data_IF_376125341200
#
_entry.id   IF_376125341200
#
_cell.length_a   1.000
_cell.length_b   1.000
_cell.length_c   1.000
_cell.angle_alpha   90.00
_cell.angle_beta   90.00
_cell.angle_gamma   90.00
#
_symmetry.space_group_name_H-M   'P 1'
#
loop_
_entity.id
_entity.type
_entity.pdbx_description
1 polymer ?
#
# COMPACT_ATOMS: atom_id res chain seq x y z
N UNK A 1 27.61 6.66 -19.68
CA UNK A 1 26.18 6.85 -19.77
C UNK A 1 25.52 6.12 -20.51
N UNK A 2 24.63 4.52 -20.00
CA UNK A 2 24.41 3.63 -19.99
C UNK A 2 22.84 4.32 -21.58
N UNK A 3 23.68 3.98 -22.86
CA UNK A 3 22.40 4.63 -23.92
C UNK A 3 20.97 3.75 -23.60
N UNK A 4 20.42 4.05 -22.67
CA UNK A 4 18.72 3.54 -22.27
C UNK A 4 18.11 3.61 -23.46
N UNK A 5 17.52 2.67 -23.58
CA UNK A 5 16.31 2.86 -24.59
C UNK A 5 15.32 3.93 -24.46
N UNK A 6 14.94 5.01 -25.34
CA UNK A 6 14.30 5.84 -25.17
C UNK A 6 12.63 5.13 -25.26
N UNK A 7 12.53 5.07 -24.30
CA UNK A 7 10.98 4.41 -24.56
C UNK A 7 10.10 5.76 -23.69
N UNK A 8 9.06 6.17 -24.73
CA UNK A 8 7.87 7.40 -24.26
C UNK A 8 6.70 6.88 -23.00
N UNK A 9 6.95 7.83 -22.69
CA UNK A 9 5.67 7.29 -21.39
C UNK A 9 4.73 8.03 -21.55
N UNK A 10 3.20 7.39 -21.39
CA UNK A 10 2.12 8.42 -21.25
C UNK A 10 1.42 7.76 -19.52
N UNK A 11 1.26 9.37 -18.83
CA UNK A 11 0.61 8.70 -17.44
C UNK A 11 -1.03 8.97 -17.40
N UNK A 12 -1.90 7.73 -17.50
CA UNK A 12 -2.97 8.06 -18.14
C UNK A 12 -3.73 7.58 -16.30
N UNK A 13 -3.94 8.72 -15.71
CA UNK A 13 -4.68 9.25 -14.46
C UNK A 13 -3.24 10.36 -13.87
N UNK A 14 -3.89 11.22 -13.23
CA UNK A 14 -2.67 12.16 -12.70
C UNK A 14 -2.70 12.72 -11.08
N UNK A 15 -3.60 11.59 -10.64
CA UNK A 15 -3.67 11.16 -9.18
C UNK A 15 -2.14 11.46 -8.95
N UNK A 16 -1.88 11.27 -7.25
CA UNK A 16 -1.07 11.64 -5.97
C UNK A 16 0.12 9.97 -6.92
N UNK A 17 -0.35 9.19 -6.93
CA UNK A 17 0.41 8.00 -7.62
C UNK A 17 1.03 8.12 -9.24
N UNK A 18 0.13 8.51 -9.73
CA UNK A 18 0.39 8.57 -10.73
C UNK A 18 1.50 9.73 -11.25
N UNK A 19 1.21 11.18 -11.07
CA UNK A 19 1.71 12.26 -10.37
C UNK A 19 3.63 11.91 -10.12
N UNK A 20 3.13 11.42 -9.25
CA UNK A 20 4.90 10.73 -8.46
C UNK A 20 5.58 9.90 -9.12
N UNK A 21 4.98 9.00 -9.93
CA UNK A 21 5.72 7.98 -10.50
C UNK A 21 5.86 8.07 -11.94
N UNK A 22 4.96 9.38 -12.47
CA UNK A 22 5.25 9.86 -14.11
C UNK A 22 7.11 10.95 -13.67
N UNK A 23 6.99 11.62 -12.63
CA UNK A 23 8.07 12.25 -11.83
C UNK A 23 9.51 11.76 -11.97
N UNK A 24 9.30 10.59 -10.61
CA UNK A 24 10.31 9.61 -11.03
C UNK A 24 10.84 9.36 -12.35
N UNK A 25 9.75 8.50 -12.80
CA UNK A 25 10.63 7.93 -14.39
C UNK A 25 10.72 9.75 -15.24
N UNK A 26 10.47 10.60 -15.25
CA UNK A 26 11.40 11.87 -16.33
C UNK A 26 13.13 11.85 -15.37
N UNK A 27 12.52 11.99 -14.30
CA UNK A 27 13.71 11.93 -13.43
C UNK A 27 15.16 10.93 -13.14
N UNK A 28 14.69 10.00 -13.95
CA UNK A 28 15.35 8.69 -14.65
C UNK A 28 15.94 8.83 -15.95
N UNK A 29 15.69 9.66 -16.12
CA UNK A 29 15.69 9.96 -17.75
C UNK A 29 14.78 9.66 -18.58
N UNK A 30 13.77 9.04 -18.46
CA UNK A 30 12.48 8.62 -19.05
C UNK A 30 11.51 9.33 -19.98
N UNK A 31 11.42 10.00 -21.22
CA UNK A 31 10.45 10.80 -21.93
C UNK A 31 9.09 10.58 -21.66
N UNK A 32 8.08 11.90 -20.94
CA UNK A 32 7.04 11.67 -20.82
C UNK A 32 6.41 12.45 -21.51
N UNK A 33 5.68 11.71 -22.48
CA UNK A 33 5.15 12.51 -23.64
C UNK A 33 3.86 12.71 -23.73
N UNK A 34 3.18 12.02 -22.94
CA UNK A 34 1.51 12.48 -22.49
C UNK A 34 1.26 12.23 -21.43
N UNK A 35 0.17 12.84 -20.77
CA UNK A 35 -1.11 12.64 -19.26
C UNK A 35 -2.37 12.71 -19.89
N UNK A 36 -3.24 12.62 -18.84
CA UNK A 36 -4.58 12.70 -19.04
C UNK A 36 -5.54 12.27 -17.82
N UNK A 37 -6.38 13.22 -17.62
CA UNK A 37 -7.25 13.05 -16.42
C UNK A 37 -8.50 13.53 -16.84
N UNK A 38 -9.39 12.99 -15.98
CA UNK A 38 -10.77 13.90 -15.96
C UNK A 38 -10.77 15.09 -15.17
N UNK A 39 -9.95 15.38 -14.47
CA UNK A 39 -9.88 16.90 -13.92
C UNK A 39 -8.94 17.45 -14.13
N UNK A 40 -9.03 18.24 -14.86
CA UNK A 40 -8.23 19.32 -15.04
C UNK A 40 -7.68 19.86 -14.09
N UNK A 41 -8.29 19.98 -12.87
CA UNK A 41 -7.17 20.50 -11.70
C UNK A 41 -6.38 19.37 -11.29
N UNK A 42 -6.21 18.13 -11.63
CA UNK A 42 -5.13 17.18 -11.86
C UNK A 42 -3.97 17.30 -12.97
N UNK A 43 -4.56 17.44 -13.75
CA UNK A 43 -3.35 17.80 -14.89
C UNK A 43 -2.67 19.12 -14.84
N UNK A 44 -3.45 20.12 -14.21
CA UNK A 44 -3.10 21.03 -13.86
C UNK A 44 -1.74 21.42 -12.86
N UNK A 45 -2.15 20.46 -11.84
CA UNK A 45 -1.22 20.11 -11.02
C UNK A 45 0.02 19.30 -11.69
N UNK A 46 -0.47 18.12 -12.38
CA UNK A 46 0.40 17.35 -12.56
C UNK A 46 1.95 18.01 -13.65
N UNK A 47 1.35 18.66 -14.00
CA UNK A 47 2.21 19.85 -15.27
C UNK A 47 3.38 20.16 -14.89
N UNK A 48 3.25 20.79 -13.02
CA UNK A 48 4.31 21.07 -12.14
C UNK A 48 5.14 20.36 -12.02
N UNK A 49 5.03 18.70 -11.90
CA UNK A 49 5.67 17.92 -11.88
C UNK A 49 6.58 17.12 -13.04
N UNK A 50 5.61 16.99 -14.02
CA UNK A 50 5.92 16.57 -15.28
C UNK A 50 6.14 17.60 -16.49
N UNK A 51 6.80 18.58 -16.60
CA UNK A 51 6.75 19.54 -17.49
C UNK A 51 7.12 18.90 -19.26
N UNK A 52 6.94 19.30 -20.07
CA UNK A 52 6.81 19.44 -21.03
C UNK A 52 5.74 17.64 -21.74
N UNK A 53 5.00 17.18 -21.35
CA UNK A 53 4.44 16.42 -21.31
C UNK A 53 2.60 17.42 -22.08
N UNK A 54 2.35 16.43 -23.22
CA UNK A 54 0.75 17.10 -23.63
C UNK A 54 0.08 16.73 -22.82
N UNK A 55 -0.77 17.14 -22.69
CA UNK A 55 -1.99 17.22 -21.46
C UNK A 55 -3.44 16.77 -22.91
N UNK A 56 -3.71 15.36 -22.86
CA UNK A 56 -4.83 14.85 -23.78
C UNK A 56 -6.04 14.77 -23.21
N UNK A 57 -6.95 15.04 -23.91
CA UNK A 57 -8.51 15.26 -23.14
C UNK A 57 -9.46 13.28 -23.50
N UNK A 58 -8.58 12.46 -24.05
CA UNK A 58 -8.68 11.26 -23.96
C UNK A 58 -7.52 10.17 -23.65
N UNK A 59 -7.43 9.02 -22.80
CA UNK A 59 -6.61 8.20 -22.72
C UNK A 59 -6.30 7.85 -24.10
N UNK A 60 -6.56 7.47 -25.14
CA UNK A 60 -6.70 6.93 -26.55
C UNK A 60 -5.60 8.06 -26.97
N UNK A 61 -5.91 9.11 -27.34
CA UNK A 61 -4.88 10.26 -27.67
C UNK A 61 -4.00 10.19 -26.98
N UNK A 62 -3.30 9.74 -25.63
CA UNK A 62 -2.16 9.71 -24.59
C UNK A 62 -1.00 8.33 -25.28
N UNK A 63 -2.19 7.62 -25.34
CA UNK A 63 -1.78 6.38 -25.89
C UNK A 63 -1.23 6.23 -27.39
N UNK A 64 -1.31 7.22 -28.02
CA UNK A 64 -1.11 7.67 -29.47
C UNK A 64 0.57 7.99 -29.32
N UNK A 65 0.92 8.52 -28.26
CA UNK A 65 1.99 9.26 -28.50
C UNK A 65 3.07 8.53 -27.37
N UNK A 66 2.78 7.60 -27.17
CA UNK A 66 3.74 6.59 -26.48
C UNK A 66 4.08 5.46 -26.82
N UNK A 67 4.92 4.50 -25.95
CA UNK A 67 5.04 3.38 -25.79
C UNK A 67 5.24 2.15 -24.66
N UNK A 68 4.86 3.41 -23.87
CA UNK A 68 4.38 2.61 -22.35
C UNK A 68 3.36 3.40 -21.94
N UNK A 69 2.50 2.62 -21.37
CA UNK A 69 1.87 3.14 -20.37
C UNK A 69 1.14 3.16 -19.29
N UNK A 70 1.15 3.97 -18.36
CA UNK A 70 0.71 4.05 -16.98
C UNK A 70 -0.45 3.89 -16.60
N UNK A 71 -1.34 3.45 -16.40
CA UNK A 71 -2.82 3.58 -15.96
C UNK A 71 -2.89 3.34 -14.43
N UNK A 72 -2.87 4.35 -13.95
CA UNK A 72 -2.61 4.76 -12.22
C UNK A 72 -4.25 5.47 -11.88
N UNK A 73 -5.17 5.56 -12.65
CA UNK A 73 -6.87 5.67 -12.23
C UNK A 73 -6.96 4.55 -11.15
N UNK A 74 -8.21 4.85 -9.98
CA UNK A 74 -8.56 3.95 -9.19
C UNK A 74 -9.01 2.26 -9.98
N UNK A 75 -8.76 1.50 -9.02
CA UNK A 75 -8.85 -0.01 -9.58
C UNK A 75 -9.76 -0.30 -10.36
N UNK A 76 -11.05 0.19 -10.16
CA UNK A 76 -12.41 0.24 -10.37
C UNK A 76 -12.56 0.66 -11.67
N UNK A 77 -11.25 1.79 -12.67
CA UNK A 77 -11.53 2.28 -13.68
C UNK A 77 -10.40 1.40 -14.29
N UNK A 78 -9.64 0.17 -13.89
CA UNK A 78 -8.28 0.27 -14.60
C UNK A 78 -8.99 -0.46 -16.06
N UNK A 79 -9.87 -1.33 -16.01
CA UNK A 79 -10.55 -2.41 -17.12
C UNK A 79 -11.17 -1.38 -17.85
N UNK A 80 -12.32 -0.51 -17.71
CA UNK A 80 -12.54 0.56 -18.38
C UNK A 80 -11.87 1.23 -19.20
N UNK A 81 -10.75 1.78 -18.65
CA UNK A 81 -9.78 3.23 -19.07
C UNK A 81 -8.74 2.56 -19.51
N UNK A 82 -8.27 0.81 -19.64
CA UNK A 82 -7.70 -0.15 -20.71
C UNK A 82 -8.99 -0.81 -21.96
N UNK A 83 -9.85 -0.44 -22.41
CA UNK A 83 -10.77 -0.79 -23.05
C UNK A 83 -10.74 0.53 -23.91
N UNK A 84 -10.94 1.86 -23.62
CA UNK A 84 -11.15 2.58 -23.69
C UNK A 84 -9.74 3.15 -24.66
N UNK A 85 -8.46 2.83 -23.77
CA UNK A 85 -7.98 3.03 -25.11
C UNK A 85 -7.54 2.30 -26.31
N UNK A 86 -7.84 1.27 -26.02
CA UNK A 86 -8.06 -0.23 -27.53
C UNK A 86 -9.09 0.11 -28.32
N UNK A 87 -9.66 0.40 -27.83
CA UNK A 87 -10.84 1.13 -28.74
C UNK A 87 -10.44 1.80 -29.91
N UNK A 88 -9.70 3.26 -29.27
CA UNK A 88 -9.70 4.39 -29.88
C UNK A 88 -7.69 4.73 -30.17
N UNK A 89 -7.07 3.40 -30.08
CA UNK A 89 -5.37 3.79 -30.21
C UNK A 89 -5.33 2.36 -30.52
N UNK A 90 -4.53 2.02 -30.75
CA UNK A 90 -3.57 0.48 -31.52
C UNK A 90 -2.42 0.32 -30.22
N UNK A 91 -2.74 -0.40 -29.95
CA UNK A 91 -1.80 -0.65 -28.47
C UNK A 91 -0.92 -1.93 -28.72
N UNK A 92 -0.64 -2.50 -30.17
CA UNK A 92 0.17 -3.84 -30.54
C UNK A 92 1.66 -3.09 -30.53
N UNK A 93 2.19 -4.44 -29.77
CA UNK A 93 3.51 -3.94 -29.21
C UNK A 93 3.68 -2.80 -28.31
N UNK A 94 3.01 -2.22 -27.50
CA UNK A 94 3.28 -1.64 -26.40
C UNK A 94 3.36 -2.14 -24.88
N UNK A 95 3.72 -1.40 -24.15
CA UNK A 95 3.91 -1.96 -22.90
C UNK A 95 2.90 -1.70 -21.72
N UNK A 96 2.23 -1.80 -21.23
CA UNK A 96 0.82 -1.81 -20.55
C UNK A 96 1.20 -1.87 -19.11
N UNK A 97 1.29 -0.58 -18.32
CA UNK A 97 0.87 -0.94 -16.80
C UNK A 97 0.08 -0.56 -15.91
N UNK A 98 -0.65 -1.33 -15.10
CA UNK A 98 -1.38 -0.72 -13.75
C UNK A 98 -0.39 -1.07 -12.42
N UNK A 99 -0.77 -0.18 -11.78
CA UNK A 99 -0.43 0.05 -10.16
C UNK A 99 -1.38 -0.52 -9.37
N UNK A 100 -2.19 -1.21 -9.55
CA UNK A 100 -3.41 -1.91 -8.27
C UNK A 100 -2.69 -3.02 -8.01
N UNK A 101 -2.31 -2.84 -6.55
CA UNK A 101 -2.14 -3.79 -5.48
C UNK A 101 -2.91 -5.11 -5.28
N UNK A 102 -4.23 -4.80 -5.61
CA UNK A 102 -5.32 -5.94 -5.43
C UNK A 102 -5.23 -6.90 -6.62
N UNK A 103 -5.64 -5.87 -8.09
CA UNK A 103 -5.52 -6.22 -9.49
C UNK A 103 -4.51 -7.23 -10.25
N UNK A 104 -5.30 -8.27 -10.76
CA UNK A 104 -4.44 -9.25 -11.65
C UNK A 104 -3.88 -8.07 -13.05
N UNK A 105 -3.28 -8.84 -13.77
CA UNK A 105 -3.40 -8.53 -15.23
C UNK A 105 -4.23 -9.15 -16.29
N UNK A 106 -5.40 -9.44 -15.14
CA UNK A 106 -6.82 -9.87 -16.69
C UNK A 106 -7.46 -8.02 -16.11
N UNK A 107 -7.23 -7.53 -15.93
CA UNK A 107 -7.46 -5.80 -16.00
C UNK A 107 -6.72 -4.95 -16.97
N UNK A 108 -6.18 -5.91 -17.61
CA UNK A 108 -5.71 -5.73 -18.86
C UNK A 108 -5.94 -6.71 -19.97
N UNK A 109 -6.84 -7.23 -19.97
CA UNK A 109 -7.11 -8.23 -20.90
C UNK A 109 -7.09 -7.80 -22.15
N UNK A 110 -8.13 -6.55 -22.49
CA UNK A 110 -8.60 -6.00 -23.80
C UNK A 110 -7.01 -5.43 -24.07
N UNK A 111 -6.15 -4.83 -23.95
CA UNK A 111 -5.12 -4.65 -24.40
C UNK A 111 -4.07 -5.80 -24.67
N UNK A 112 -4.24 -7.36 -23.65
CA UNK A 112 -3.62 -8.04 -24.33
C UNK A 112 -4.00 -8.96 -24.95
N UNK A 113 -5.05 -9.06 -25.22
CA UNK A 113 -6.10 -9.06 -26.88
C UNK A 113 -5.39 -8.55 -27.60
N UNK A 114 -5.43 -6.94 -27.45
CA UNK A 114 -4.88 -6.30 -28.74
C UNK A 114 -3.10 -6.20 -29.29
N UNK A 115 -2.49 -7.25 -28.77
CA UNK A 115 -1.04 -7.53 -28.94
C UNK A 115 -0.35 -6.87 -28.02
N UNK A 116 -0.86 -6.11 -27.07
CA UNK A 116 0.07 -4.92 -26.17
C UNK A 116 0.67 -6.28 -24.67
N UNK A 117 2.05 -6.08 -24.37
CA UNK A 117 2.56 -6.77 -23.47
C UNK A 117 2.34 -5.89 -22.00
N UNK A 118 1.90 -6.80 -20.87
CA UNK A 118 0.68 -5.96 -20.25
C UNK A 118 1.83 -6.75 -18.27
N UNK A 119 1.46 -5.78 -17.70
CA UNK A 119 2.10 -5.89 -15.98
C UNK A 119 1.14 -4.85 -15.48
N UNK A 120 1.39 -5.74 -13.55
CA UNK A 120 1.19 -4.54 -12.51
C UNK A 120 2.50 -4.78 -11.95
N UNK A 121 2.99 -3.16 -11.72
CA UNK A 121 3.62 -3.01 -10.54
C UNK A 121 3.25 -1.73 -9.81
N UNK A 122 3.63 -2.57 -8.33
CA UNK A 122 2.68 -1.82 -7.29
C UNK A 122 4.01 -1.59 -6.09
N UNK A 123 3.60 -0.07 -6.07
CA UNK A 123 4.33 0.34 -5.09
C UNK A 123 3.91 0.11 -3.73
N UNK A 124 4.41 -0.37 -2.44
CA UNK A 124 4.72 -1.01 -1.38
C UNK A 124 5.02 0.48 -0.78
N UNK A 125 4.02 0.94 -0.46
CA UNK A 125 4.09 2.60 0.03
C UNK A 125 2.79 3.21 0.26
N UNK A 126 2.87 4.09 1.28
CA UNK A 126 1.57 5.12 1.68
C UNK A 126 1.84 6.77 0.85
N UNK A 127 0.55 6.74 0.40
CA UNK A 127 0.49 8.50 -0.43
C UNK A 127 -0.42 9.11 0.07
N UNK A 128 0.05 10.35 1.01
CA UNK A 128 -0.63 11.10 1.57
C UNK A 128 -0.60 12.60 0.48
N UNK A 129 0.61 12.69 -0.40
CA UNK A 129 1.06 14.12 -0.80
C UNK A 129 1.84 13.54 -2.20
N UNK A 130 1.63 14.25 -3.37
CA UNK A 130 3.01 14.15 -4.54
C UNK A 130 4.04 14.22 -3.95
N UNK A 131 4.56 15.10 -3.25
CA UNK A 131 6.07 15.52 -2.52
C UNK A 131 6.48 14.35 -1.52
N UNK A 132 5.61 13.30 -0.55
CA UNK A 132 5.60 12.70 0.35
C UNK A 132 5.66 11.24 -0.41
N UNK A 133 4.96 10.95 -1.85
CA UNK A 133 4.68 9.87 -2.58
C UNK A 133 6.54 9.87 -3.44
N UNK A 134 7.34 11.36 -3.99
CA UNK A 134 8.14 11.24 -4.89
C UNK A 134 9.18 11.04 -3.80
N UNK A 135 9.04 11.75 -2.28
CA UNK A 135 10.39 11.16 -1.43
C UNK A 135 10.56 9.85 -0.92
N UNK A 136 9.60 8.84 -0.82
CA UNK A 136 8.80 8.11 0.04
C UNK A 136 9.33 6.41 -1.15
N UNK A 137 8.94 6.77 -2.34
CA UNK A 137 8.90 6.03 -3.41
C UNK A 137 10.49 4.35 -3.44
N UNK A 138 11.49 5.99 -3.50
CA UNK A 138 12.70 5.33 -3.86
C UNK A 138 13.01 4.55 -2.34
N UNK A 139 13.73 3.53 -2.52
CA UNK A 139 13.53 2.17 -1.40
C UNK A 139 12.77 1.60 -1.08
N UNK A 140 11.62 2.12 -1.44
CA UNK A 140 10.12 1.02 -1.30
C UNK A 140 10.15 -0.33 -2.08
N UNK A 141 9.67 -1.44 -1.67
CA UNK A 141 8.96 -2.30 -2.25
C UNK A 141 8.27 -2.55 -3.36
N UNK A 142 8.53 -2.65 -4.53
CA UNK A 142 7.15 -2.97 -5.49
C UNK A 142 6.83 -4.34 -5.89
N UNK A 143 5.56 -4.63 -5.75
CA UNK A 143 5.36 -6.13 -6.52
C UNK A 143 4.87 -6.03 -8.12
N UNK A 144 5.82 -6.73 -8.44
CA UNK A 144 5.99 -7.15 -10.24
C UNK A 144 5.59 -8.55 -10.32
N UNK A 145 3.94 -7.95 -11.10
CA UNK A 145 2.83 -9.15 -12.02
C UNK A 145 3.32 -8.80 -13.37
N UNK A 146 3.76 -9.95 -14.04
CA UNK A 146 3.83 -9.40 -15.40
C UNK A 146 3.98 -10.59 -16.75
N UNK A 147 3.77 -10.83 -17.67
CA UNK A 147 3.27 -11.72 -18.52
C UNK A 147 5.39 -11.71 -18.90
N UNK A 148 5.79 -13.01 -19.37
CA UNK A 148 7.19 -13.45 -19.20
C UNK A 148 8.30 -12.04 -19.74
N UNK A 149 7.65 -12.02 -21.04
CA UNK A 149 8.36 -10.69 -22.14
C UNK A 149 8.92 -9.50 -21.51
N UNK A 150 7.85 -9.19 -20.31
CA UNK A 150 7.91 -7.96 -19.83
C UNK A 150 8.53 -8.33 -18.35
N UNK A 151 8.62 -8.62 -17.65
CA UNK A 151 9.10 -9.16 -16.50
C UNK A 151 10.10 -8.55 -16.17
N UNK A 152 11.41 -8.46 -16.74
CA UNK A 152 12.80 -7.99 -16.75
C UNK A 152 12.75 -6.36 -16.84
N UNK A 153 12.10 -6.37 -17.75
CA UNK A 153 11.64 -4.49 -18.08
C UNK A 153 10.63 -3.94 -17.03
N UNK A 154 10.08 -4.46 -16.37
CA UNK A 154 9.08 -4.13 -15.38
C UNK A 154 9.78 -3.71 -14.64
N UNK A 155 11.04 -4.89 -13.79
CA UNK A 155 11.78 -4.78 -12.70
C UNK A 155 12.66 -3.85 -13.08
N UNK A 156 13.52 -3.51 -13.97
CA UNK A 156 14.60 -2.06 -14.73
C UNK A 156 13.38 -1.35 -14.38
N UNK A 157 12.30 -0.66 -14.40
CA UNK A 157 11.83 0.55 -14.16
C UNK A 157 11.40 0.77 -12.60
N UNK A 158 11.12 -0.48 -12.15
CA UNK A 158 11.43 -0.24 -10.93
C UNK A 158 12.78 0.22 -10.10
N UNK A 159 13.44 -0.54 -10.51
CA UNK A 159 14.96 -0.28 -9.97
C UNK A 159 15.66 1.30 -10.66
N UNK A 160 14.57 1.56 -11.61
CA UNK A 160 15.07 2.90 -11.77
C UNK A 160 14.31 4.30 -11.32
N UNK A 161 13.68 3.82 -10.75
CA UNK A 161 12.23 4.52 -9.44
C UNK A 161 13.16 4.56 -8.23
N UNK A 162 14.57 3.68 -7.78
CA UNK A 162 15.21 3.48 -7.36
C UNK A 162 14.28 2.36 -6.08
N UNK A 163 13.39 1.57 -6.45
CA UNK A 163 12.90 0.52 -5.63
C UNK A 163 13.42 -0.56 -5.70
N UNK A 164 12.71 -1.62 -4.82
CA UNK A 164 12.94 -3.10 -5.05
C UNK A 164 11.84 -3.85 -5.83
N UNK A 165 12.31 -4.25 -6.81
CA UNK A 165 10.79 -5.06 -7.32
C UNK A 165 11.30 -6.62 -6.41
N UNK A 166 10.07 -7.05 -6.26
CA UNK A 166 9.88 -8.41 -5.75
C UNK A 166 8.42 -9.06 -6.70
N UNK A 167 8.95 -10.38 -6.91
CA UNK A 167 7.36 -10.77 -7.97
C UNK A 167 6.79 -11.70 -7.28
N UNK A 168 5.29 -10.94 -7.41
CA UNK A 168 4.13 -11.69 -7.01
C UNK A 168 3.32 -12.43 -8.03
N UNK A 169 2.54 -13.43 -8.37
CA UNK A 169 1.98 -13.91 -8.90
C UNK A 169 0.46 -13.66 -8.78
N UNK A 170 -0.29 -13.55 -10.12
CA UNK A 170 -1.95 -13.20 -9.74
C UNK A 170 -2.14 -13.70 -8.69
N UNK A 171 -2.54 -14.93 -8.44
CA UNK A 171 -3.18 -15.70 -7.45
C UNK A 171 -2.61 -15.19 -6.29
N UNK A 172 -1.35 -14.81 -6.01
CA UNK A 172 -0.67 -14.17 -4.93
C UNK A 172 -1.31 -12.44 -4.45
N UNK A 173 -1.58 -11.76 -5.38
CA UNK A 173 -2.16 -10.86 -5.24
C UNK A 173 -2.80 -10.06 -4.20
N UNK A 174 -3.94 -10.89 -4.05
CA UNK A 174 -5.32 -10.36 -2.98
C UNK A 174 -4.60 -10.70 -1.55
N UNK A 175 -4.14 -11.44 -1.30
CA UNK A 175 -3.20 -11.89 -0.16
C UNK A 175 -2.11 -10.66 0.28
N UNK A 176 -0.66 -10.58 -0.57
CA UNK A 176 -0.22 -9.69 -0.70
C UNK A 176 -0.88 -8.19 0.00
N UNK A 177 -1.85 -8.04 -1.08
CA UNK A 177 -2.54 -6.30 -0.76
C UNK A 177 -2.70 -6.72 0.78
N UNK A 178 -3.74 -7.56 1.17
CA UNK A 178 -4.23 -7.41 2.21
C UNK A 178 -3.37 -7.20 3.88
N UNK A 179 -1.86 -8.06 3.34
CA UNK A 179 -1.18 -7.49 3.94
C UNK A 179 -0.38 -5.76 4.32
N UNK A 180 -0.56 -5.56 2.92
CA UNK A 180 -0.20 -4.17 2.59
C UNK A 180 -1.39 -3.45 3.64
N UNK A 181 -2.66 -3.86 3.12
CA UNK A 181 -3.52 -2.92 4.02
C UNK A 181 -3.98 -3.00 5.14
N UNK A 182 -3.15 -4.49 5.67
CA UNK A 182 -3.14 -4.26 7.62
C UNK A 182 -1.99 -3.44 8.32
N UNK A 183 -0.87 -3.25 7.17
CA UNK A 183 0.49 -3.06 7.44
C UNK A 183 0.00 -0.96 7.38
N UNK A 184 -1.29 -0.71 6.68
CA UNK A 184 -1.45 0.63 6.95
C UNK A 184 -2.07 1.24 6.76
N UNK A 185 -3.66 0.70 5.92
CA UNK A 185 -4.95 1.21 6.74
C UNK A 185 -5.35 0.79 8.11
N UNK A 186 -4.80 -0.73 8.64
CA UNK A 186 -5.50 -1.09 9.69
C UNK A 186 -4.39 -0.64 10.77
N UNK A 187 -3.06 -0.24 10.54
CA UNK A 187 -2.47 0.83 11.91
C UNK A 187 -2.91 1.49 11.91
N UNK A 188 -3.79 2.71 10.81
CA UNK A 188 -4.41 4.04 11.22
C UNK A 188 -5.96 3.84 12.20
N UNK A 189 -6.34 2.74 11.69
CA UNK A 189 -7.55 2.55 12.09
C UNK A 189 -7.38 1.47 13.47
N UNK A 190 -6.40 1.35 13.73
CA UNK A 190 -6.27 0.96 15.05
C UNK A 190 -5.93 2.14 16.52
N UNK A 191 -5.30 3.16 15.85
CA UNK A 191 -4.66 3.96 16.28
C UNK A 191 -6.14 5.27 16.36
N UNK A 192 -7.19 5.41 15.59
CA UNK A 192 -8.38 5.35 15.84
C UNK A 192 -8.81 4.97 16.82
N UNK A 193 -8.81 3.68 17.42
CA UNK A 193 -9.45 2.86 18.17
C UNK A 193 -8.74 3.40 19.89
N UNK A 194 -7.37 3.07 19.74
CA UNK A 194 -6.33 4.18 20.62
C UNK A 194 -6.71 5.57 20.85
N UNK A 195 -7.16 6.23 20.06
CA UNK A 195 -7.50 8.15 19.75
C UNK A 195 -8.80 7.79 21.11
N UNK A 196 -9.48 6.76 20.37
CA UNK A 196 -11.59 6.79 21.28
C UNK A 196 -11.32 6.09 22.69
N UNK A 197 -9.93 5.69 23.09
CA UNK A 197 -9.86 5.05 24.34
C UNK A 197 -9.45 6.09 25.62
N UNK A 198 -8.35 7.05 24.98
CA UNK A 198 -7.74 8.42 25.31
C UNK A 198 -8.70 9.32 25.49
N UNK A 199 -9.62 9.80 24.53
CA UNK A 199 -11.32 10.62 25.03
C UNK A 199 -11.88 10.19 25.61
N UNK A 200 -12.12 8.78 26.30
CA UNK A 200 -13.19 8.45 27.06
C UNK A 200 -12.78 8.81 28.64
N UNK A 201 -11.20 8.75 28.44
CA UNK A 201 -10.99 8.74 30.06
C UNK A 201 -10.54 10.45 30.16
N UNK A 202 -10.94 11.58 29.12
CA UNK A 202 -11.06 13.02 29.44
C UNK A 202 -9.71 13.34 28.63
N UNK A 203 -8.95 12.80 27.86
CA UNK A 203 -7.75 13.80 26.82
C UNK A 203 -8.12 14.33 25.83
N UNK A 204 -7.70 15.50 25.32
CA UNK A 204 -8.37 16.04 24.11
C UNK A 204 -7.67 15.06 22.94
N UNK A 205 -7.93 15.21 21.58
CA UNK A 205 -7.87 14.38 20.66
C UNK A 205 -6.25 15.29 20.51
N UNK A 206 -5.98 16.11 20.86
CA UNK A 206 -4.54 16.79 20.89
C UNK A 206 -3.46 16.43 21.67
N UNK A 207 -3.57 15.93 23.03
CA UNK A 207 -3.37 15.36 24.12
C UNK A 207 -3.14 14.00 23.96
N UNK A 208 -3.67 13.43 23.23
CA UNK A 208 -4.06 11.47 23.16
C UNK A 208 -3.02 11.17 22.12
N UNK A 209 -2.82 12.14 20.39
CA UNK A 209 -2.22 12.03 19.99
C UNK A 209 -0.52 11.91 20.24
N UNK A 210 -0.31 13.18 21.04
CA UNK A 210 0.88 13.28 21.38
C UNK A 210 1.04 12.32 22.64
N UNK A 211 0.28 11.64 23.42
CA UNK A 211 0.71 10.90 24.13
C UNK A 211 1.27 9.14 23.80
N UNK A 212 0.49 9.24 22.88
CA UNK A 212 0.67 7.39 22.45
C UNK A 212 1.10 7.28 21.04
N UNK A 213 1.92 8.66 20.27
CA UNK A 213 2.65 8.69 18.60
C UNK A 213 4.21 7.95 19.48
N UNK A 214 5.15 8.54 20.59
CA UNK A 214 6.24 7.98 21.09
C UNK A 214 6.15 6.34 21.35
N UNK A 215 4.71 6.14 21.84
CA UNK A 215 4.95 4.81 21.97
C UNK A 215 4.50 3.46 20.56
N UNK A 216 4.14 4.24 19.82
CA UNK A 216 3.96 3.59 18.64
C UNK A 216 5.47 3.49 17.70
N UNK A 217 5.83 5.34 18.03
CA UNK A 217 7.72 4.86 17.40
C UNK A 217 8.62 3.75 18.08
N UNK A 218 8.40 3.69 19.27
CA UNK A 218 8.99 3.02 19.89
C UNK A 218 8.65 1.19 19.79
N UNK A 219 7.62 0.93 19.44
CA UNK A 219 7.08 -0.50 19.52
C UNK A 219 7.73 -0.49 17.85
N UNK A 220 7.26 0.39 16.96
CA UNK A 220 8.32 0.37 15.44
C UNK A 220 9.70 0.28 15.21
N UNK A 221 10.50 0.85 15.87
CA UNK A 221 12.02 0.40 15.84
C UNK A 221 12.20 -0.56 16.57
N UNK A 222 11.43 -1.14 18.10
CA UNK A 222 11.14 -2.36 18.31
C UNK A 222 11.51 -3.48 17.28
N UNK A 223 10.16 -3.40 16.65
CA UNK A 223 9.99 -4.60 15.54
C UNK A 223 11.15 -4.54 14.59
N UNK A 224 11.67 -2.99 14.05
CA UNK A 224 12.44 -2.78 13.18
C UNK A 224 14.02 -3.90 13.25
N UNK A 225 13.86 -4.00 14.51
CA UNK A 225 15.49 -4.24 15.34
C UNK A 225 15.21 -5.89 15.90
N UNK A 226 14.05 -6.30 16.26
CA UNK A 226 13.97 -7.42 17.25
C UNK A 226 12.75 -8.63 16.34
N UNK A 227 11.97 -7.79 15.55
CA UNK A 227 10.90 -8.97 14.95
C UNK A 227 9.91 -9.35 15.57
N UNK A 228 8.88 -9.08 15.14
CA UNK A 228 7.76 -9.78 15.91
C UNK A 228 7.35 -10.20 17.53
N UNK A 229 8.25 -11.23 17.40
CA UNK A 229 8.11 -12.00 18.68
C UNK A 229 8.64 -11.31 19.96
N UNK A 230 9.89 -10.93 19.37
CA UNK A 230 11.23 -10.05 20.18
C UNK A 230 10.32 -8.90 20.61
N UNK A 231 9.88 -7.85 20.01
CA UNK A 231 9.20 -6.59 20.15
C UNK A 231 8.11 -7.00 20.72
N UNK A 232 7.49 -7.79 20.86
CA UNK A 232 6.44 -7.85 21.95
C UNK A 232 7.03 -7.63 23.82
N UNK A 233 6.07 -6.98 23.71
CA UNK A 233 5.99 -5.79 25.71
C UNK A 233 5.13 -6.23 26.04
N UNK A 234 5.12 -5.92 27.38
CA UNK A 234 3.42 -5.45 27.94
C UNK A 234 3.14 -6.60 29.12
N UNK A 235 1.38 -6.65 29.43
CA UNK A 235 1.34 -7.59 30.44
C UNK A 235 1.04 -8.97 30.24
N UNK A 236 0.44 -8.92 28.83
CA UNK A 236 0.67 -10.09 28.04
C UNK A 236 1.85 -11.13 28.11
N UNK A 237 2.97 -10.28 27.40
CA UNK A 237 4.19 -10.96 27.46
C UNK A 237 5.00 -11.14 28.87
N UNK A 238 4.17 -10.88 30.01
CA UNK A 238 4.78 -10.95 31.47
C UNK A 238 3.51 -11.70 31.96
N UNK A 239 2.54 -12.11 31.05
CA UNK A 239 1.77 -13.22 31.78
C UNK A 239 1.25 -12.89 33.05
N UNK A 240 0.84 -11.38 33.18
CA UNK A 240 0.37 -10.21 34.18
C UNK A 240 -1.53 -10.86 33.27
N UNK A 241 -2.31 -12.01 33.65
CA UNK A 241 -3.66 -12.17 33.81
C UNK A 241 -4.62 -11.17 34.78
N UNK A 242 -3.82 -10.67 35.96
CA UNK A 242 -4.80 -9.82 36.61
C UNK A 242 -4.82 -8.41 35.28
N UNK A 243 -3.83 -8.12 35.04
CA UNK A 243 -3.97 -6.35 34.33
C UNK A 243 -4.86 -6.46 33.35
N UNK A 244 -4.51 -8.04 32.79
CA UNK A 244 -5.36 -7.78 31.28
C UNK A 244 -6.77 -8.11 31.73
N UNK A 245 -7.40 -8.64 32.17
CA UNK A 245 -8.95 -9.03 33.53
C UNK A 245 -9.35 -7.38 33.49
N UNK A 246 -8.75 -6.40 33.75
CA UNK A 246 -8.78 -5.15 33.99
C UNK A 246 -9.11 -4.56 33.13
N UNK A 247 -7.96 -4.57 32.00
CA UNK A 247 -8.54 -4.00 30.79
C UNK A 247 -10.11 -4.45 29.88
N UNK A 248 -9.99 -5.78 29.38
CA UNK A 248 -11.57 -5.84 28.98
C UNK A 248 -12.43 -5.61 30.52
N UNK A 249 -12.67 -5.86 31.40
CA UNK A 249 -13.49 -5.18 31.71
C UNK A 249 -13.63 -3.92 31.66
N UNK A 250 -13.05 -2.67 32.14
CA UNK A 250 -12.76 -1.75 31.33
C UNK A 250 -13.46 -1.01 30.13
N UNK A 251 -12.82 -1.91 29.15
CA UNK A 251 -12.91 -1.68 27.79
C UNK A 251 -14.43 -2.48 27.51
N UNK A 252 -14.96 -3.18 28.11
CA UNK A 252 -16.43 -3.74 27.93
C UNK A 252 -17.62 -3.19 28.41
N UNK A 253 -16.74 -2.01 29.59
CA UNK A 253 -17.93 -1.09 29.89
C UNK A 253 -17.58 0.28 29.61
N UNK A 254 -17.03 0.56 28.98
CA UNK A 254 -17.03 1.96 28.72
C UNK A 254 -16.94 1.97 27.32
N UNK A 255 -16.80 1.23 26.63
CA UNK A 255 -16.13 0.83 24.92
C UNK A 255 -16.45 -0.62 24.50
N UNK A 256 -17.72 -0.79 24.55
CA UNK A 256 -18.02 -2.55 24.45
C UNK A 256 -17.81 -2.82 23.28
N UNK A 257 -18.11 -1.79 21.69
CA UNK A 257 -17.93 -1.60 20.84
C UNK A 257 -16.20 -2.16 20.20
N UNK A 258 -15.53 -2.16 21.15
CA UNK A 258 -13.76 -2.45 20.73
C UNK A 258 -13.59 -3.67 21.58
N UNK A 259 -14.16 -4.00 22.37
CA UNK A 259 -14.13 -5.72 23.36
C UNK A 259 -13.77 -6.30 22.24
N UNK A 260 -14.42 -6.88 21.39
CA UNK A 260 -13.88 -8.29 20.44
C UNK A 260 -12.99 -7.74 19.74
N UNK A 261 -12.06 -6.47 19.07
CA UNK A 261 -11.06 -6.14 18.91
C UNK A 261 -10.13 -6.77 19.68
N UNK A 262 -9.86 -6.01 20.89
CA UNK A 262 -9.03 -6.12 21.83
C UNK A 262 -8.97 -7.54 22.38
N UNK A 263 -9.62 -8.39 22.51
CA UNK A 263 -9.51 -9.94 22.90
C UNK A 263 -8.83 -10.95 21.60
N UNK A 264 -9.27 -10.11 20.12
CA UNK A 264 -8.87 -10.72 18.71
C UNK A 264 -6.83 -10.82 18.89
N UNK A 265 -6.63 -9.07 18.74
CA UNK A 265 -5.42 -8.60 19.44
C UNK A 265 -4.69 -9.60 20.25
N UNK A 266 -5.09 -9.45 21.29
CA UNK A 266 -4.84 -10.27 22.69
C UNK A 266 -4.42 -11.49 22.15
N UNK A 267 -5.22 -12.28 21.76
CA UNK A 267 -4.87 -13.73 21.57
C UNK A 267 -3.65 -14.02 20.53
N UNK A 268 -3.28 -12.82 19.54
CA UNK A 268 -2.61 -12.91 18.71
C UNK A 268 -1.25 -12.85 19.53
N UNK A 269 -1.13 -12.13 20.18
CA UNK A 269 0.03 -11.60 21.18
C UNK A 269 0.45 -12.51 22.41
N UNK A 270 -0.85 -13.63 23.01
CA UNK A 270 -0.77 -14.53 23.69
C UNK A 270 0.40 -15.54 22.74
N UNK A 271 -0.25 -15.70 21.34
CA UNK A 271 0.81 -16.63 20.24
C UNK A 271 2.31 -15.80 20.17
N UNK A 272 2.28 -15.13 19.99
CA UNK A 272 4.11 -14.46 19.84
C UNK A 272 4.32 -14.54 21.61
N UNK A 273 3.73 -14.15 22.20
CA UNK A 273 4.68 -14.36 23.75
C UNK A 273 5.10 -15.58 23.97
N UNK A 274 4.26 -16.91 23.45
CA UNK A 274 4.86 -18.23 23.32
C UNK A 274 5.58 -17.95 22.41
N UNK A 275 5.81 -18.08 21.14
CA UNK A 275 7.01 -18.27 20.35
C UNK A 275 8.21 -17.39 20.97
N UNK A 276 8.18 -16.05 21.67
CA UNK A 276 9.40 -15.39 22.84
C UNK A 276 9.96 -16.47 23.33
N UNK A 277 8.77 -16.81 23.77
CA UNK A 277 9.33 -18.40 25.62
C UNK A 277 9.03 -17.10 26.71
N UNK A 278 8.19 -16.48 26.52
CA UNK A 278 8.06 -15.84 28.09
C UNK A 278 6.65 -16.03 28.51
N UNK A 279 5.77 -16.53 28.03
CA UNK A 279 4.29 -17.29 28.57
C UNK A 279 4.60 -18.62 28.97
N UNK A 280 4.50 -19.34 29.65
CA UNK A 280 3.98 -20.99 29.68
C UNK A 280 2.82 -21.32 29.33
N UNK A 281 2.74 -22.69 29.15
CA UNK A 281 1.58 -23.39 28.80
C UNK A 281 0.26 -23.08 29.69
N UNK A 282 -0.23 -22.69 30.96
CA UNK A 282 -0.33 -22.43 32.04
C UNK A 282 -0.65 -21.08 31.77
N UNK A 283 -0.10 -20.49 31.66
CA UNK A 283 -0.44 -18.53 31.44
C UNK A 283 -1.29 -18.32 30.34
N UNK A 284 -0.99 -19.26 29.12
CA UNK A 284 -1.25 -18.70 27.68
C UNK A 284 -3.20 -19.35 27.68
N UNK A 285 -2.94 -20.37 28.18
CA UNK A 285 -4.42 -21.13 28.74
C UNK A 285 -5.39 -19.82 29.40
N UNK A 286 -4.90 -19.59 30.70
CA UNK A 286 -5.30 -19.00 31.59
C UNK A 286 -5.83 -17.50 30.25
N UNK A 287 -4.77 -16.87 30.08
CA UNK A 287 -5.01 -15.50 28.91
C UNK A 287 -5.88 -15.61 27.67
N UNK A 288 -6.09 -17.08 27.14
CA UNK A 288 -6.40 -17.53 25.98
C UNK A 288 -8.39 -17.45 26.78
N UNK A 289 -8.63 -18.26 27.63
CA UNK A 289 -9.78 -18.14 28.10
C UNK A 289 -10.58 -16.59 28.29
N UNK A 290 -9.44 -15.48 29.28
CA UNK A 290 -10.35 -14.12 29.47
C UNK A 290 -10.67 -14.09 27.80
N UNK A 291 -9.37 -13.89 27.15
CA UNK A 291 -9.95 -13.06 25.78
C UNK A 291 -11.27 -13.99 25.12
N UNK A 292 -11.39 -15.47 25.12
CA UNK A 292 -12.43 -15.77 24.65
C UNK A 292 -13.80 -15.44 25.67
N UNK A 293 -13.83 -14.72 26.56
CA UNK A 293 -14.65 -15.01 27.29
C UNK A 293 -15.23 -13.21 27.50
N UNK A 294 -14.33 -12.16 26.47
CA UNK A 294 -14.72 -10.87 26.30
C UNK A 294 -15.23 -10.70 24.52
N UNK A 295 -15.03 -11.95 23.95
CA UNK A 295 -15.52 -12.45 22.32
C UNK A 295 -17.33 -11.83 22.10
N UNK A 296 -18.15 -12.77 23.38
CA UNK A 296 -19.48 -12.80 23.96
C UNK A 296 -19.75 -11.32 24.02
#
# INVERSE_FOLDING_TARGET
MSNKPSFKFAVIGTGMVGTAIGSLLKKAGYEITAMTDPSSAHLKRAQSYITGAACCRYPSQAAGLADCLLITTPDDSIASVCAEIVDGSSVKGKKIFHLSGAGGLDLLAPATKAGAMVASIHPLQSFSSIDSAISNIPGSYFGVTAVAGLKKFSSAIVRDLRGIPIYVTPEQKPLYHAAACMASNYLVSLMSVVESIYLSIGFSEKDARKAYLPLVYGSLKNLETQGCPNALTGPIARGDSGTVQKHIKAISCHLPQYASLYANMGMIAVKLARQKGTLSLSQAKIMTKLFKGAQK
#
